data_IF_028096283214
#
_entry.id   IF_028096283214
#
_cell.length_a   1.000
_cell.length_b   1.000
_cell.length_c   1.000
_cell.angle_alpha   90.00
_cell.angle_beta   90.00
_cell.angle_gamma   90.00
#
_symmetry.space_group_name_H-M   'P 1'
#
loop_
_entity.id
_entity.type
_entity.pdbx_description
1 polymer ?
#
# COMPACT_ATOMS: atom_id res chain seq x y z
N UNK A 1 23.12 2.46 -6.10
CA UNK A 1 22.26 2.81 -5.30
C UNK A 1 22.69 4.07 -4.76
N UNK A 2 21.97 5.33 -4.96
CA UNK A 2 22.15 6.51 -4.44
C UNK A 2 21.66 6.67 -2.88
N UNK A 3 21.78 7.48 -2.17
CA UNK A 3 21.20 7.76 -1.35
C UNK A 3 19.50 8.33 -1.40
N UNK A 4 19.71 9.79 -2.71
CA UNK A 4 18.41 10.03 -3.17
C UNK A 4 17.42 9.29 -3.49
N UNK A 5 17.95 7.95 -4.25
CA UNK A 5 17.25 7.04 -4.95
C UNK A 5 16.35 6.06 -3.65
N UNK A 6 17.30 5.90 -2.10
CA UNK A 6 16.62 5.55 -1.43
C UNK A 6 15.46 6.50 -0.88
N UNK A 7 15.59 7.76 -0.75
CA UNK A 7 14.82 8.62 -0.13
C UNK A 7 13.64 8.95 -0.99
N UNK A 8 14.13 8.85 -2.03
CA UNK A 8 12.72 9.03 -3.37
C UNK A 8 11.86 7.52 -2.94
N UNK A 9 12.59 6.08 -3.31
CA UNK A 9 11.68 5.54 -2.75
C UNK A 9 10.86 5.22 -0.95
N UNK A 10 11.35 5.80 -0.50
CA UNK A 10 11.08 6.06 1.04
C UNK A 10 9.59 7.29 0.67
N UNK A 11 10.11 8.11 0.29
CA UNK A 11 9.02 8.68 -0.33
C UNK A 11 7.62 8.35 -1.15
N UNK A 12 8.11 7.62 -2.12
CA UNK A 12 7.25 7.03 -2.86
C UNK A 12 6.54 5.56 -2.44
N UNK A 13 4.98 5.64 -2.27
CA UNK A 13 4.01 4.62 -1.47
C UNK A 13 3.89 3.35 -2.12
N UNK A 14 4.96 3.48 -2.97
CA UNK A 14 4.56 2.07 -4.36
C UNK A 14 6.09 1.41 -4.54
N UNK A 15 6.90 1.57 -3.22
CA UNK A 15 8.03 0.72 -3.07
C UNK A 15 7.75 -0.05 -1.60
N UNK A 16 8.16 -1.36 -1.65
CA UNK A 16 8.13 -2.11 -0.54
C UNK A 16 9.13 -2.22 0.50
N UNK A 17 10.52 -1.77 0.37
CA UNK A 17 11.39 -1.44 1.33
C UNK A 17 11.66 -0.62 1.90
N UNK A 18 10.75 0.40 2.05
CA UNK A 18 10.22 1.68 3.21
C UNK A 18 9.55 0.80 4.38
N UNK A 19 8.00 -0.26 3.87
CA UNK A 19 7.67 -0.68 4.60
C UNK A 19 8.35 -2.10 5.32
N UNK A 20 9.33 -2.30 5.03
CA UNK A 20 9.89 -3.60 5.50
C UNK A 20 10.80 -2.90 6.48
N UNK A 21 11.57 -1.85 6.40
CA UNK A 21 12.18 -1.35 7.68
C UNK A 21 11.56 -0.83 8.55
N UNK A 22 10.61 0.05 8.44
CA UNK A 22 9.59 0.73 9.01
C UNK A 22 8.74 -0.54 9.71
N UNK A 23 8.51 -1.06 9.04
CA UNK A 23 7.05 -2.31 9.67
C UNK A 23 7.91 -3.02 10.38
N UNK A 24 9.47 -3.51 10.58
CA UNK A 24 10.26 -5.06 10.63
C UNK A 24 11.49 -4.32 11.90
N UNK A 25 11.47 -3.45 11.42
CA UNK A 25 12.68 -2.98 12.18
C UNK A 25 12.62 -1.80 13.45
N UNK A 26 11.23 -0.81 13.35
CA UNK A 26 10.97 0.30 14.12
C UNK A 26 9.76 -0.15 14.99
N UNK A 27 9.00 -0.60 13.94
CA UNK A 27 7.39 -0.87 14.61
C UNK A 27 7.48 -2.21 15.55
N UNK A 28 7.90 -3.09 15.16
CA UNK A 28 7.70 -4.77 15.68
C UNK A 28 8.72 -4.12 16.96
N UNK A 29 9.99 -4.12 16.99
CA UNK A 29 11.17 -3.63 18.33
C UNK A 29 10.45 -3.04 19.07
N UNK A 30 10.08 -1.90 18.92
CA UNK A 30 9.45 -0.55 19.51
C UNK A 30 7.75 -1.11 19.82
N UNK A 31 7.17 -2.15 19.72
CA UNK A 31 5.72 -2.54 19.93
C UNK A 31 6.08 -3.34 21.08
N UNK A 32 7.01 -4.31 20.75
CA UNK A 32 7.52 -5.24 21.32
C UNK A 32 8.29 -4.75 23.39
N UNK A 33 8.89 -3.81 23.06
CA UNK A 33 9.49 -3.38 23.90
C UNK A 33 8.52 -2.61 24.49
N UNK A 34 7.81 -1.61 24.12
CA UNK A 34 7.07 -1.00 25.22
C UNK A 34 5.86 -2.23 25.73
N UNK A 35 5.53 -2.64 25.12
CA UNK A 35 4.38 -4.02 25.24
C UNK A 35 5.29 -4.55 26.49
N UNK A 36 6.32 -5.04 26.32
CA UNK A 36 7.30 -5.99 27.90
C UNK A 36 7.35 -4.49 28.88
N UNK A 37 7.42 -3.54 28.50
CA UNK A 37 7.94 -2.65 29.35
C UNK A 37 5.97 -2.29 30.58
N UNK A 38 5.30 -2.59 29.75
CA UNK A 38 4.00 -2.18 30.47
C UNK A 38 3.48 -3.75 31.18
N UNK A 39 3.76 -4.60 30.73
CA UNK A 39 3.06 -5.65 31.17
C UNK A 39 4.16 -6.30 32.63
N UNK A 40 5.11 -5.73 32.46
CA UNK A 40 6.39 -5.71 33.52
C UNK A 40 5.93 -4.96 34.93
N UNK A 41 5.51 -4.16 34.98
CA UNK A 41 4.71 -3.31 36.11
C UNK A 41 3.73 -4.31 36.88
N UNK A 42 3.33 -5.20 36.22
CA UNK A 42 2.64 -6.45 37.28
C UNK A 42 2.85 -7.62 37.17
N UNK A 43 3.81 -8.17 36.26
CA UNK A 43 4.79 -9.39 36.48
C UNK A 43 5.43 -9.51 35.78
N UNK A 44 6.93 -9.90 35.76
CA UNK A 44 7.71 -10.87 35.06
C UNK A 44 7.46 -12.18 34.13
N UNK A 45 6.41 -12.52 34.84
CA UNK A 45 5.69 -14.06 33.83
C UNK A 45 5.15 -13.04 32.71
N UNK A 46 3.98 -12.65 33.13
CA UNK A 46 3.04 -11.63 32.24
C UNK A 46 3.79 -10.91 31.13
N UNK A 47 4.82 -9.81 31.64
CA UNK A 47 5.77 -9.67 30.50
C UNK A 47 6.50 -10.52 29.85
N UNK A 48 6.78 -11.52 29.88
CA UNK A 48 7.10 -12.35 29.19
C UNK A 48 6.38 -13.21 28.15
N UNK A 49 5.24 -13.36 28.77
CA UNK A 49 3.92 -14.04 27.91
C UNK A 49 3.37 -12.67 26.67
N UNK A 50 3.34 -11.94 27.04
CA UNK A 50 2.97 -10.68 26.27
C UNK A 50 4.12 -10.19 25.23
N UNK A 51 5.45 -10.28 25.55
CA UNK A 51 6.60 -10.31 24.98
C UNK A 51 6.56 -10.60 23.84
N UNK A 52 6.01 -12.39 23.97
CA UNK A 52 6.38 -13.20 23.09
C UNK A 52 5.09 -13.45 22.02
N UNK A 53 3.66 -13.47 22.55
CA UNK A 53 3.06 -13.00 21.77
C UNK A 53 2.94 -11.97 21.21
N UNK A 54 3.54 -10.79 20.99
CA UNK A 54 3.99 -9.84 20.22
C UNK A 54 5.22 -10.12 19.18
N UNK A 55 5.95 -10.60 19.73
CA UNK A 55 6.63 -11.06 18.42
C UNK A 55 6.07 -12.07 17.33
N UNK A 56 5.41 -13.07 17.99
CA UNK A 56 4.94 -13.80 17.11
C UNK A 56 3.52 -12.93 16.24
N UNK A 57 2.96 -11.83 16.89
CA UNK A 57 1.88 -10.95 16.32
C UNK A 57 2.21 -10.38 15.36
N UNK A 58 3.33 -9.52 15.34
CA UNK A 58 3.90 -8.57 14.73
C UNK A 58 4.99 -8.80 13.10
N UNK A 59 5.74 -10.25 13.70
CA UNK A 59 6.60 -10.73 12.65
C UNK A 59 5.86 -11.68 11.68
N UNK A 60 4.83 -12.31 12.51
CA UNK A 60 4.27 -13.29 11.10
C UNK A 60 3.43 -12.44 10.33
N UNK A 61 2.76 -11.58 11.22
CA UNK A 61 1.54 -10.74 9.87
C UNK A 61 2.60 -9.86 8.98
N UNK A 62 3.81 -9.26 9.48
CA UNK A 62 4.81 -8.79 8.30
C UNK A 62 5.77 -9.69 7.54
N UNK A 63 5.84 -10.74 8.06
CA UNK A 63 5.83 -11.97 7.06
C UNK A 63 4.68 -12.39 5.96
N UNK A 64 3.55 -12.36 6.53
CA UNK A 64 2.58 -12.50 5.84
C UNK A 64 1.89 -11.75 4.68
N UNK A 65 2.23 -10.31 4.99
CA UNK A 65 1.83 -8.98 4.31
C UNK A 65 2.68 -8.56 3.24
N UNK A 66 4.96 -9.32 3.84
CA UNK A 66 5.69 -9.04 2.80
C UNK A 66 5.66 -10.08 1.78
N UNK A 67 5.50 -11.21 2.18
CA UNK A 67 5.73 -12.09 1.87
C UNK A 67 4.09 -13.81 0.94
N UNK A 68 3.40 -13.21 1.74
CA UNK A 68 2.22 -14.39 1.69
C UNK A 68 1.60 -13.85 0.12
N UNK A 69 1.44 -12.28 0.87
CA UNK A 69 0.09 -11.60 -0.54
C UNK A 69 0.88 -10.95 -1.85
N UNK A 70 2.31 -11.43 -2.47
CA UNK A 70 2.64 -11.39 -3.66
C UNK A 70 3.03 -12.88 -4.24
N UNK A 71 2.98 -13.56 -3.39
CA UNK A 71 2.81 -14.94 -3.54
C UNK A 71 1.60 -15.29 -4.23
N UNK A 72 0.58 -15.26 -3.53
CA UNK A 72 -0.71 -15.11 -3.78
C UNK A 72 -1.19 -14.61 -4.69
N UNK A 73 -0.82 -13.32 -5.36
CA UNK A 73 -0.77 -12.82 -6.42
C UNK A 73 -0.26 -13.46 -7.78
N UNK A 74 1.23 -13.79 -7.37
CA UNK A 74 1.88 -14.21 -8.49
C UNK A 74 1.13 -15.74 -8.93
N UNK A 75 0.48 -16.47 -8.11
CA UNK A 75 0.48 -18.03 -8.28
C UNK A 75 -1.55 -17.66 -8.58
N UNK A 76 -2.17 -16.36 -8.46
CA UNK A 76 -3.51 -16.00 -9.35
C UNK A 76 -3.25 -15.31 -10.31
N UNK A 77 -2.16 -14.85 -10.62
CA UNK A 77 -1.29 -14.00 -12.26
C UNK A 77 -0.96 -15.55 -12.98
N UNK A 78 -0.51 -16.27 -12.85
CA UNK A 78 -0.14 -17.39 -13.49
C UNK A 78 -1.07 -18.44 -13.98
N UNK A 79 -2.51 -18.43 -12.97
CA UNK A 79 -3.64 -18.85 -13.50
C UNK A 79 -4.15 -18.46 -14.31
N UNK A 80 -4.15 -17.05 -14.41
CA UNK A 80 -5.00 -15.65 -15.05
C UNK A 80 -4.12 -15.95 -16.67
N UNK A 81 -2.94 -16.00 -16.64
CA UNK A 81 -2.31 -16.11 -17.65
C UNK A 81 -2.51 -17.50 -18.70
N UNK A 82 -2.79 -18.91 -17.45
CA UNK A 82 -2.93 -19.94 -18.09
C UNK A 82 -4.38 -20.09 -18.58
N UNK A 83 -5.09 -19.71 -18.19
CA UNK A 83 -6.30 -19.10 -19.13
C UNK A 83 -5.82 -17.53 -20.12
N UNK A 84 -5.30 -17.99 -20.82
CA UNK A 84 -5.06 -16.96 -21.45
C UNK A 84 -5.14 -15.15 -22.11
N UNK A 85 -4.99 -15.12 -20.27
CA UNK A 85 -5.78 -13.48 -20.33
C UNK A 85 -4.31 -12.86 -20.01
N UNK A 86 -3.73 -11.56 -19.89
CA UNK A 86 -2.98 -10.74 -19.48
C UNK A 86 -3.85 -10.31 -18.20
N UNK A 87 -2.92 -10.51 -16.80
CA UNK A 87 -3.92 -10.02 -15.51
C UNK A 87 -3.10 -8.49 -15.55
N UNK A 88 -2.30 -8.35 -16.11
CA UNK A 88 -2.10 -6.85 -16.31
C UNK A 88 -2.68 -5.30 -17.04
N UNK A 89 -3.71 -6.01 -17.38
CA UNK A 89 -4.99 -5.22 -18.04
C UNK A 89 -5.57 -4.73 -17.40
N UNK A 90 -5.83 -3.57 -17.32
CA UNK A 90 -6.50 -2.69 -16.16
C UNK A 90 -7.80 -2.31 -16.32
N UNK A 91 -9.22 -2.58 -15.46
CA UNK A 91 -10.45 -2.89 -15.86
C UNK A 91 -11.04 -1.81 -15.79
N UNK A 92 -10.53 -0.57 -15.42
CA UNK A 92 -10.72 1.16 -15.60
C UNK A 92 -10.80 1.06 -17.08
N UNK A 93 -10.19 0.58 -17.47
CA UNK A 93 -9.82 0.99 -19.50
C UNK A 93 -11.72 0.55 -19.68
N UNK A 94 -12.90 -0.25 -18.97
CA UNK A 94 -14.14 -0.24 -18.92
C UNK A 94 -15.13 0.45 -18.98
N UNK A 95 -14.86 1.61 -17.68
CA UNK A 95 -15.25 2.34 -17.32
C UNK A 95 -15.83 3.73 -18.22
N UNK A 96 -16.67 4.37 -18.48
CA UNK A 96 -17.19 5.75 -19.10
C UNK A 96 -15.27 6.28 -19.16
N UNK A 97 -15.03 6.35 -20.30
CA UNK A 97 -13.85 6.67 -21.03
C UNK A 97 -13.52 8.05 -20.70
N UNK A 98 -12.78 8.50 -20.30
CA UNK A 98 -12.40 9.90 -19.51
C UNK A 98 -12.41 10.92 -20.61
N UNK A 99 -13.79 12.05 -20.80
CA UNK A 99 -14.23 12.35 -21.99
C UNK A 99 -13.45 13.60 -21.67
N UNK A 100 -12.62 14.64 -22.92
CA UNK A 100 -12.68 16.13 -23.17
C UNK A 100 -13.22 16.28 -24.07
N UNK A 101 -14.65 17.21 -23.23
CA UNK A 101 -15.61 17.84 -24.30
C UNK A 101 -16.66 16.57 -24.59
N UNK A 102 -16.88 16.21 -25.89
CA UNK A 102 -17.40 15.03 -26.77
C UNK A 102 -16.59 14.07 -27.03
N UNK A 103 -15.39 14.08 -26.67
CA UNK A 103 -14.29 13.07 -27.22
C UNK A 103 -13.36 12.70 -26.50
N UNK A 104 -13.60 10.84 -26.50
CA UNK A 104 -13.19 9.67 -25.38
C UNK A 104 -11.32 10.31 -25.66
N UNK A 105 -10.41 10.34 -24.33
CA UNK A 105 -9.19 10.38 -24.78
C UNK A 105 -8.22 9.08 -24.03
N UNK A 106 -9.23 8.05 -23.54
CA UNK A 106 -8.72 6.98 -23.12
C UNK A 106 -9.99 6.21 -22.89
N UNK A 107 -9.80 4.84 -23.36
CA UNK A 107 -10.93 4.14 -22.99
C UNK A 107 -10.33 2.49 -23.77
N UNK A 108 -11.07 1.00 -23.28
CA UNK A 108 -10.90 -0.12 -23.64
C UNK A 108 -10.74 0.37 -25.26
N UNK A 109 -12.04 0.74 -26.28
CA UNK A 109 -12.29 0.67 -27.59
C UNK A 109 -11.07 1.64 -28.57
N UNK A 110 -11.16 2.74 -27.56
CA UNK A 110 -10.27 4.21 -27.82
C UNK A 110 -9.03 3.38 -28.48
N UNK A 111 -8.61 2.89 -27.07
CA UNK A 111 -7.32 2.49 -27.14
C UNK A 111 -7.05 1.21 -28.36
N UNK A 112 -8.14 0.12 -28.23
CA UNK A 112 -8.12 -0.87 -29.70
C UNK A 112 -7.90 -0.28 -30.84
N UNK A 113 -8.72 0.95 -30.75
CA UNK A 113 -8.71 1.87 -31.96
C UNK A 113 -7.41 2.27 -32.75
N UNK A 114 -7.15 3.14 -31.33
CA UNK A 114 -6.00 4.09 -31.69
C UNK A 114 -4.37 3.21 -32.01
N UNK A 115 -4.06 2.36 -31.16
CA UNK A 115 -3.20 1.40 -31.30
C UNK A 115 -2.95 0.21 -32.22
N UNK A 116 -4.10 -0.15 -32.68
CA UNK A 116 -4.20 -0.94 -34.03
C UNK A 116 -3.75 -0.91 -35.09
N UNK A 117 -3.29 0.68 -35.42
CA UNK A 117 -2.33 0.95 -36.36
C UNK A 117 -0.54 0.48 -36.36
N UNK A 118 -0.46 0.68 -35.04
CA UNK A 118 1.15 0.69 -34.81
C UNK A 118 1.60 -1.60 -35.45
N UNK A 119 2.68 -1.33 -36.22
CA UNK A 119 2.95 -2.39 -36.61
C UNK A 119 3.91 -3.51 -35.62
N UNK A 120 4.46 -2.30 -34.23
CA UNK A 120 5.61 -3.18 -32.96
C UNK A 120 4.54 -4.32 -32.52
N UNK A 121 5.48 -5.32 -32.30
CA UNK A 121 4.91 -6.54 -32.19
C UNK A 121 4.53 -6.30 -30.46
N UNK A 122 5.39 -5.89 -29.91
CA UNK A 122 4.51 -5.46 -28.48
C UNK A 122 3.07 -4.94 -27.94
N UNK A 123 2.94 -3.62 -28.97
CA UNK A 123 1.86 -3.11 -29.37
C UNK A 123 0.77 -4.01 -29.92
N UNK A 124 0.76 -4.84 -30.53
CA UNK A 124 -0.07 -6.06 -31.10
C UNK A 124 -0.15 -6.66 -30.17
N UNK A 125 0.86 -7.38 -29.19
CA UNK A 125 0.07 -8.12 -28.34
C UNK A 125 -0.45 -7.59 -27.46
N UNK A 126 -0.31 -6.00 -27.19
CA UNK A 126 -0.78 -5.79 -26.15
C UNK A 126 -2.92 -5.38 -26.50
N UNK A 127 -3.12 -5.02 -27.72
CA UNK A 127 -4.22 -5.15 -28.70
C UNK A 127 -4.91 -6.00 -28.34
N UNK A 128 -4.08 -7.39 -28.60
CA UNK A 128 -4.87 -8.66 -28.38
C UNK A 128 -5.20 -9.17 -27.06
N UNK A 129 -4.27 -8.74 -26.18
CA UNK A 129 -4.63 -8.40 -24.83
C UNK A 129 -6.00 -7.74 -24.47
N UNK A 130 -6.13 -6.52 -24.71
CA UNK A 130 -7.35 -6.06 -24.91
C UNK A 130 -8.79 -6.05 -25.26
N UNK A 131 -8.31 -6.87 -27.13
CA UNK A 131 -9.67 -7.37 -27.84
C UNK A 131 -10.25 -8.51 -26.89
N UNK A 132 -9.39 -9.62 -26.20
CA UNK A 132 -9.59 -10.72 -25.93
C UNK A 132 -10.27 -10.41 -24.25
N UNK A 133 -9.68 -9.18 -23.81
CA UNK A 133 -10.60 -8.79 -22.18
C UNK A 133 -12.01 -8.34 -22.64
N UNK A 134 -11.87 -7.49 -23.74
CA UNK A 134 -13.31 -6.76 -23.86
C UNK A 134 -14.17 -7.86 -24.28
N UNK A 135 -13.77 -8.90 -25.27
CA UNK A 135 -14.89 -9.84 -25.88
C UNK A 135 -15.13 -10.77 -24.69
N UNK A 136 -14.59 -11.19 -23.68
CA UNK A 136 -14.55 -12.02 -22.21
C UNK A 136 -15.09 -11.20 -21.00
N UNK A 137 -15.22 -9.69 -21.12
CA UNK A 137 -15.04 -8.82 -20.28
C UNK A 137 -15.48 -9.35 -18.46
N UNK A 138 -16.71 -10.01 -18.64
CA UNK A 138 -17.07 -10.70 -17.00
C UNK A 138 -16.68 -11.80 -17.18
N UNK A 139 -15.63 -12.76 -17.74
CA UNK A 139 -15.32 -13.99 -17.20
C UNK A 139 -13.63 -12.96 -16.67
N UNK A 140 -13.34 -11.93 -17.38
CA UNK A 140 -11.86 -11.80 -16.75
C UNK A 140 -12.21 -10.77 -15.34
N UNK A 141 -13.14 -9.79 -15.32
CA UNK A 141 -13.39 -9.36 -13.74
C UNK A 141 -14.03 -10.36 -13.01
N UNK A 142 -14.40 -11.49 -12.87
CA UNK A 142 -14.58 -12.29 -12.04
C UNK A 142 -13.26 -13.21 -11.93
N UNK A 143 -12.37 -12.95 -12.40
CA UNK A 143 -10.81 -13.49 -12.44
C UNK A 143 -10.30 -12.60 -11.43
N UNK A 144 -10.46 -11.22 -12.04
CA UNK A 144 -9.37 -10.06 -11.25
C UNK A 144 -9.97 -10.15 -9.46
N UNK A 145 -11.28 -10.09 -9.76
CA UNK A 145 -12.05 -10.41 -8.22
C UNK A 145 -12.20 -11.30 -7.44
N UNK A 146 -11.25 -12.97 -8.59
CA UNK A 146 -10.77 -13.45 -7.35
C UNK A 146 -9.44 -13.64 -7.29
N UNK A 147 -8.46 -12.64 -8.09
CA UNK A 147 -7.35 -12.53 -7.48
C UNK A 147 -7.43 -11.56 -6.45
N UNK A 148 -7.90 -10.81 -6.38
CA UNK A 148 -7.96 -9.25 -5.40
C UNK A 148 -8.67 -10.42 -4.07
N UNK A 149 -9.98 -10.65 -4.30
CA UNK A 149 -9.99 -11.76 -2.84
C UNK A 149 -9.40 -12.67 -2.29
N UNK A 150 -8.62 -13.21 -3.05
CA UNK A 150 -7.67 -14.43 -2.57
C UNK A 150 -6.23 -13.72 -1.80
N UNK A 151 -5.53 -12.60 -2.96
CA UNK A 151 -4.67 -12.17 -2.56
C UNK A 151 -5.00 -10.96 -1.19
N UNK A 152 -5.91 -10.39 -0.51
CA UNK A 152 -6.67 -9.80 0.12
C UNK A 152 -7.29 -10.71 1.52
N UNK A 153 -8.48 -11.36 0.99
CA UNK A 153 -8.79 -12.22 2.48
C UNK A 153 -8.40 -13.36 2.30
N UNK A 154 -7.95 -14.17 1.99
CA UNK A 154 -6.64 -15.22 2.52
C UNK A 154 -5.84 -14.54 3.94
N UNK A 155 -5.15 -13.83 3.38
CA UNK A 155 -3.85 -12.98 4.21
C UNK A 155 -4.55 -12.60 5.37
N UNK A 156 -5.80 -11.71 4.88
CA UNK A 156 -6.55 -10.76 6.10
C UNK A 156 -6.96 -12.21 7.17
N UNK A 157 -7.67 -12.89 6.65
CA UNK A 157 -8.42 -14.20 7.43
C UNK A 157 -6.85 -15.10 8.32
N UNK A 158 -6.09 -15.03 7.58
CA UNK A 158 -4.60 -15.76 7.96
C UNK A 158 -4.04 -14.98 9.69
N UNK A 159 -4.32 -13.72 9.20
CA UNK A 159 -3.58 -12.46 10.24
C UNK A 159 -4.23 -11.85 11.05
N UNK A 160 -5.99 -12.10 10.33
CA UNK A 160 -6.79 -11.92 11.69
C UNK A 160 -7.74 -12.99 12.79
N UNK A 161 -7.41 -14.15 11.80
CA UNK A 161 -8.27 -14.93 12.91
C UNK A 161 -7.95 -16.15 13.24
N UNK A 162 -7.14 -16.57 12.33
CA UNK A 162 -6.05 -17.86 12.17
C UNK A 162 -4.79 -17.66 13.31
N UNK A 163 -4.09 -16.67 13.16
CA UNK A 163 -2.99 -16.12 13.86
C UNK A 163 -3.03 -16.08 15.25
N UNK A 164 -3.90 -15.08 15.69
CA UNK A 164 -4.46 -15.12 16.92
C UNK A 164 -4.93 -16.15 17.53
N UNK A 165 -5.96 -17.25 17.48
CA UNK A 165 -6.05 -18.11 17.92
C UNK A 165 -5.05 -18.96 17.91
N UNK A 166 -3.83 -19.74 17.08
CA UNK A 166 -2.70 -20.18 17.00
C UNK A 166 -1.67 -19.83 18.10
N UNK A 167 -1.07 -18.69 18.23
CA UNK A 167 -0.43 -17.47 19.33
C UNK A 167 -1.30 -17.81 20.50
N UNK A 168 -2.60 -17.54 21.09
CA UNK A 168 -3.43 -17.62 22.27
C UNK A 168 -3.19 -19.23 22.89
N UNK A 169 -3.19 -20.61 21.99
CA UNK A 169 -3.29 -21.48 22.00
C UNK A 169 -1.67 -22.26 22.57
N UNK A 170 -0.87 -21.39 21.87
CA UNK A 170 0.74 -21.33 22.19
C UNK A 170 0.69 -21.23 23.41
N UNK A 171 0.48 -19.75 24.02
CA UNK A 171 0.21 -19.47 25.02
C UNK A 171 0.14 -19.98 26.42
N UNK A 172 -1.26 -20.66 26.38
CA UNK A 172 -2.09 -21.59 27.13
C UNK A 172 -1.04 -22.86 26.97
N UNK A 173 -0.53 -23.17 26.56
CA UNK A 173 0.43 -24.64 26.61
C UNK A 173 1.56 -24.53 27.00
N UNK A 174 1.79 -22.72 26.93
CA UNK A 174 2.96 -22.66 27.65
C UNK A 174 3.17 -22.64 28.96
N UNK A 175 1.84 -21.77 29.23
CA UNK A 175 1.38 -21.36 30.65
C UNK A 175 0.95 -22.72 31.30
N UNK A 176 0.50 -23.67 30.90
CA UNK A 176 0.48 -25.17 31.42
C UNK A 176 1.44 -25.82 31.82
N UNK A 177 2.11 -25.60 31.32
CA UNK A 177 3.66 -26.37 31.31
C UNK A 177 4.53 -26.10 32.11
N UNK A 178 3.78 -25.04 32.29
CA UNK A 178 4.82 -23.93 33.86
C UNK A 178 4.29 -24.24 34.81
N UNK A 179 3.17 -24.52 35.27
CA UNK A 179 2.16 -24.92 36.29
C UNK A 179 2.09 -26.54 36.57
N UNK A 180 2.60 -27.18 35.33
CA UNK A 180 2.65 -29.00 35.85
C UNK A 180 4.38 -29.58 36.36
N UNK A 181 4.89 -27.63 35.91
CA UNK A 181 6.46 -27.75 36.87
C UNK A 181 6.04 -27.80 38.10
N UNK A 182 4.59 -27.70 39.12
CA UNK A 182 4.87 -27.78 40.37
C UNK A 182 3.98 -29.19 40.47
N UNK A 183 4.64 -29.63 41.63
CA UNK A 183 3.26 -31.06 42.16
C UNK A 183 2.55 -31.10 42.14
N UNK A 184 1.35 -31.64 41.21
CA UNK A 184 0.10 -32.44 41.48
C UNK A 184 -0.27 -33.04 40.22
N UNK A 185 -0.35 -34.44 40.48
CA UNK A 185 -1.21 -35.05 39.19
C UNK A 185 -2.66 -34.73 38.79
N UNK A 186 -2.64 -34.34 37.75
CA UNK A 186 -4.13 -34.37 36.80
C UNK A 186 -3.94 -34.73 34.86
N UNK A 187 -4.72 -35.61 34.93
CA UNK A 187 -4.33 -36.42 33.65
C UNK A 187 -4.53 -35.12 32.36
N UNK A 188 -3.91 -35.73 31.54
CA UNK A 188 -3.48 -34.52 30.20
C UNK A 188 -4.30 -35.02 29.80
N UNK A 189 -4.81 -34.00 29.67
CA UNK A 189 -5.67 -33.66 27.65
C UNK A 189 -5.06 -33.72 26.55
N UNK A 190 -5.13 -34.62 25.61
CA UNK A 190 -4.04 -34.72 24.49
C UNK A 190 -4.61 -33.30 23.73
N UNK A 191 -3.67 -32.71 22.93
CA UNK A 191 -4.35 -31.95 21.86
C UNK A 191 -4.55 -32.84 20.93
N UNK A 192 -5.76 -33.08 20.98
CA UNK A 192 -6.78 -33.59 19.81
C UNK A 192 -6.63 -33.24 18.97
N UNK A 193 -6.15 -32.32 18.04
CA UNK A 193 -6.21 -32.07 16.64
C UNK A 193 -6.47 -30.86 16.33
N UNK A 194 -6.37 -29.74 15.58
CA UNK A 194 -6.97 -28.92 14.99
C UNK A 194 -8.52 -29.17 14.60
N UNK A 195 -9.46 -28.98 15.06
CA UNK A 195 -10.48 -29.60 14.53
C UNK A 195 -11.10 -29.16 13.41
N UNK A 196 -10.85 -29.84 12.09
CA UNK A 196 -10.78 -29.77 10.54
C UNK A 196 -12.01 -29.41 10.24
N UNK A 197 -13.31 -29.70 11.33
CA UNK A 197 -14.45 -29.26 11.13
C UNK A 197 -14.84 -27.50 10.68
N UNK A 198 -14.27 -27.00 11.91
CA UNK A 198 -14.82 -25.55 11.88
C UNK A 198 -14.00 -24.52 10.73
N UNK A 199 -12.40 -25.38 9.72
CA UNK A 199 -12.29 -24.70 9.12
C UNK A 199 -12.93 -24.87 7.49
N UNK A 200 -13.41 -26.58 7.81
CA UNK A 200 -14.80 -26.93 6.79
C UNK A 200 -15.81 -26.62 7.00
N UNK A 201 -16.47 -26.26 8.34
CA UNK A 201 -17.89 -25.51 8.33
C UNK A 201 -17.71 -24.04 7.88
N UNK A 202 -16.67 -23.19 7.84
CA UNK A 202 -16.22 -21.73 7.43
C UNK A 202 -16.20 -22.11 5.69
N UNK A 203 -15.58 -22.77 5.35
CA UNK A 203 -15.30 -23.40 3.32
C UNK A 203 -16.39 -23.51 3.06
N UNK A 204 -17.52 -24.68 3.76
CA UNK A 204 -18.74 -25.32 3.59
C UNK A 204 -19.97 -24.33 3.57
N UNK A 205 -19.54 -23.29 4.22
CA UNK A 205 -20.67 -22.16 4.31
C UNK A 205 -20.39 -20.81 3.29
N UNK A 206 -19.04 -21.39 2.86
CA UNK A 206 -18.37 -20.41 1.36
C UNK A 206 -18.53 -21.21 0.35
N UNK A 207 -18.83 -22.49 0.20
CA UNK A 207 -19.17 -22.89 -0.85
C UNK A 207 -20.64 -22.80 -1.66
N UNK A 208 -21.38 -21.70 -1.19
CA UNK A 208 -21.96 -21.31 -2.04
C UNK A 208 -20.80 -19.96 -2.97
N UNK A 209 -20.33 -20.16 -3.91
CA UNK A 209 -19.88 -19.89 -4.72
C UNK A 209 -19.85 -18.55 -4.57
N UNK A 210 -18.91 -17.07 -3.85
CA UNK A 210 -18.46 -16.15 -3.70
C UNK A 210 -19.53 -14.99 -4.88
N UNK A 211 -20.32 -15.12 -4.91
CA UNK A 211 -21.07 -14.80 -6.00
C UNK A 211 -20.57 -13.15 -6.18
N UNK A 212 -19.57 -12.31 -5.98
CA UNK A 212 -19.94 -10.99 -6.01
C UNK A 212 -20.89 -10.85 -7.52
N UNK A 213 -22.10 -10.11 -7.58
CA UNK A 213 -23.33 -9.63 -7.78
C UNK A 213 -22.13 -8.20 -8.64
N UNK A 214 -22.71 -8.48 -10.35
CA UNK A 214 -22.12 -7.58 -11.40
C UNK A 214 -21.47 -6.04 -10.83
N UNK A 215 -21.98 -5.56 -10.02
CA UNK A 215 -21.58 -4.22 -9.54
C UNK A 215 -20.54 -4.20 -8.54
N UNK A 216 -20.76 -5.11 -7.83
CA UNK A 216 -19.79 -5.18 -6.93
C UNK A 216 -18.57 -5.86 -7.42
N UNK A 217 -18.66 -6.60 -8.00
CA UNK A 217 -17.28 -7.04 -9.03
C UNK A 217 -16.59 -6.64 -9.40
N UNK A 218 -17.22 -5.55 -10.24
CA UNK A 218 -16.37 -4.57 -11.61
C UNK A 218 -15.92 -2.99 -10.35
N UNK A 219 -16.60 -2.75 -9.07
CA UNK A 219 -16.06 -1.90 -8.14
C UNK A 219 -14.84 -2.30 -7.22
N UNK A 220 -14.62 -4.00 -6.83
CA UNK A 220 -13.93 -4.36 -6.20
C UNK A 220 -12.05 -4.74 -7.36
N UNK A 221 -12.57 -4.71 -8.66
CA UNK A 221 -11.47 -5.53 -9.44
C UNK A 221 -10.91 -3.53 -10.04
N UNK A 222 -11.60 -2.88 -9.71
CA UNK A 222 -11.45 -1.23 -9.80
C UNK A 222 -10.54 -0.52 -8.83
N UNK A 223 -10.16 -1.11 -7.88
CA UNK A 223 -9.98 -0.12 -6.65
C UNK A 223 -8.26 0.15 -7.00
N UNK A 224 -8.36 1.52 -6.15
CA UNK A 224 -6.77 1.63 -6.47
C UNK A 224 -6.09 0.81 -5.14
N UNK A 225 -4.65 0.73 -5.42
CA UNK A 225 -4.48 0.08 -4.26
C UNK A 225 -4.22 0.52 -2.58
N UNK A 226 -4.83 1.78 -2.72
CA UNK A 226 -4.51 2.31 -1.17
C UNK A 226 -6.06 2.01 -0.74
N UNK A 227 -7.28 1.58 -2.01
CA UNK A 227 -8.52 1.54 -1.36
C UNK A 227 -8.55 -0.12 -0.98
N UNK A 228 -7.41 -0.56 -1.62
CA UNK A 228 -7.47 -2.33 -1.44
C UNK A 228 -6.34 -2.77 -0.02
N UNK A 229 -5.66 -1.88 0.31
CA UNK A 229 -4.93 -1.78 1.79
C UNK A 229 -5.70 -1.38 2.78
N UNK A 230 -6.24 -0.41 2.54
CA UNK A 230 -7.68 -0.21 3.95
C UNK A 230 -8.97 -1.10 4.30
N UNK A 231 -9.06 -1.69 3.27
CA UNK A 231 -10.24 -3.01 3.12
C UNK A 231 -9.42 -4.22 3.70
N UNK A 232 -8.38 -4.42 3.47
CA UNK A 232 -7.58 -5.35 4.00
C UNK A 232 -7.31 -5.21 5.55
N UNK A 233 -6.75 -3.53 5.69
CA UNK A 233 -6.56 -4.13 7.42
C UNK A 233 -7.67 -3.62 7.84
N UNK A 234 -9.42 -3.15 7.32
CA UNK A 234 -10.44 -3.10 8.08
C UNK A 234 -11.24 -4.41 7.97
N UNK A 235 -10.84 -5.34 7.49
CA UNK A 235 -10.94 -6.43 7.82
C UNK A 235 -9.60 -7.19 8.42
N UNK A 236 -8.54 -6.98 8.74
CA UNK A 236 -7.84 -7.49 10.15
C UNK A 236 -8.19 -7.15 11.57
N UNK A 237 -8.80 -5.49 10.86
CA UNK A 237 -9.71 -4.87 12.78
C UNK A 237 -10.34 -5.85 13.11
N UNK A 238 -11.40 -6.26 12.54
CA UNK A 238 -12.55 -6.99 12.28
C UNK A 238 -12.55 -8.53 12.83
N UNK A 239 -11.43 -8.92 12.17
CA UNK A 239 -10.76 -9.92 12.70
C UNK A 239 -10.02 -10.12 14.22
N UNK A 240 -9.36 -9.42 14.37
CA UNK A 240 -8.68 -9.16 15.74
C UNK A 240 -9.33 -8.96 16.56
N UNK A 241 -10.39 -7.99 16.51
CA UNK A 241 -11.64 -7.21 18.12
C UNK A 241 -12.43 -8.72 17.72
N UNK A 242 -12.98 -9.46 16.87
CA UNK A 242 -13.76 -10.93 16.60
C UNK A 242 -13.01 -11.98 17.89
N UNK A 243 -11.82 -11.91 17.43
CA UNK A 243 -10.82 -12.88 18.31
C UNK A 243 -10.20 -12.97 19.62
N UNK A 244 -10.72 -11.19 19.98
CA UNK A 244 -10.30 -11.42 21.70
C UNK A 244 -10.54 -12.14 22.39
N UNK A 245 -9.83 -12.31 23.64
CA UNK A 245 -10.46 -13.25 24.58
C UNK A 245 -11.28 -12.81 25.28
N UNK A 246 -11.49 -11.74 25.66
CA UNK A 246 -12.86 -10.66 26.23
C UNK A 246 -13.27 -9.08 25.50
N UNK A 247 -14.02 -8.66 25.99
CA UNK A 247 -14.70 -7.65 25.69
C UNK A 247 -13.40 -5.91 25.68
N UNK A 248 -12.51 -5.99 27.01
CA UNK A 248 -11.42 -5.17 26.88
C UNK A 248 -10.25 -5.45 26.27
N UNK A 249 -9.77 -6.92 25.80
CA UNK A 249 -8.86 -7.28 24.63
C UNK A 249 -9.17 -6.88 22.84
N UNK A 250 -10.93 -6.79 23.22
CA UNK A 250 -11.56 -6.46 22.11
C UNK A 250 -11.31 -4.99 21.95
N UNK A 251 -11.58 -3.84 23.06
CA UNK A 251 -11.78 -2.47 22.69
C UNK A 251 -10.41 -1.85 22.50
N UNK A 252 -9.50 -2.61 23.50
CA UNK A 252 -7.97 -2.36 22.84
C UNK A 252 -7.52 -2.70 21.33
N UNK A 253 -7.86 -3.82 20.96
CA UNK A 253 -7.56 -3.74 19.33
C UNK A 253 -8.15 -2.85 18.83
N UNK A 254 -9.33 -2.74 19.01
CA UNK A 254 -10.18 -1.80 18.35
C UNK A 254 -9.32 -0.14 18.35
N UNK A 255 -9.49 0.27 19.03
CA UNK A 255 -8.11 1.36 19.31
C UNK A 255 -7.20 1.03 18.60
N UNK A 256 -6.15 0.48 19.02
CA UNK A 256 -4.94 0.39 18.51
C UNK A 256 -4.93 0.23 16.77
N UNK A 257 -5.97 -0.46 16.26
CA UNK A 257 -6.37 -0.55 14.96
C UNK A 257 -6.63 0.29 13.87
N UNK A 258 -7.52 0.83 14.72
CA UNK A 258 -8.29 2.05 14.00
C UNK A 258 -6.77 3.17 13.98
N UNK A 259 -6.74 3.34 15.08
CA UNK A 259 -5.35 4.78 15.15
C UNK A 259 -4.49 4.00 14.41
N UNK A 260 -3.93 2.88 13.89
CA UNK A 260 -3.30 2.76 13.18
C UNK A 260 -3.43 3.03 11.60
N UNK A 261 -4.93 2.20 10.77
CA UNK A 261 -5.05 2.75 9.59
C UNK A 261 -5.00 4.40 9.48
N UNK A 262 -5.36 5.07 10.54
CA UNK A 262 -5.52 6.75 10.43
C UNK A 262 -4.22 7.31 10.02
N UNK A 263 -2.99 6.39 11.34
CA UNK A 263 -1.59 6.72 10.62
C UNK A 263 -1.24 6.35 9.88
N UNK A 264 -1.77 5.55 9.13
CA UNK A 264 -1.10 4.74 8.04
C UNK A 264 -1.31 5.48 6.69
N UNK A 265 -2.55 5.83 6.42
CA UNK A 265 -3.64 6.00 4.99
C UNK A 265 -3.77 7.72 5.30
N UNK A 266 -4.00 8.39 6.51
CA UNK A 266 -4.49 9.75 6.50
C UNK A 266 -3.68 10.84 7.42
N UNK A 267 -2.53 10.44 8.22
CA UNK A 267 -1.50 11.28 8.72
C UNK A 267 -0.57 11.45 7.88
N UNK A 268 0.25 10.67 6.97
CA UNK A 268 1.32 11.05 6.35
C UNK A 268 1.42 11.88 5.28
N UNK A 269 -0.39 11.91 4.63
CA UNK A 269 -0.45 13.35 3.77
C UNK A 269 -0.83 14.40 4.17
N UNK A 270 -1.27 14.69 5.63
CA UNK A 270 -1.23 16.01 5.81
C UNK A 270 0.22 16.28 6.61
N UNK A 271 0.70 15.35 7.31
CA UNK A 271 2.25 16.04 7.93
C UNK A 271 3.25 16.41 6.38
N UNK A 272 2.84 15.58 5.39
CA UNK A 272 3.36 15.94 4.23
C UNK A 272 3.24 17.33 3.48
N UNK A 273 1.74 17.77 3.58
CA UNK A 273 1.57 18.65 3.36
C UNK A 273 1.90 20.15 4.20
N UNK A 274 2.00 19.86 5.32
CA UNK A 274 1.90 20.51 6.19
C UNK A 274 3.63 21.11 5.97
N UNK A 275 4.83 19.98 6.33
CA UNK A 275 5.93 20.21 6.19
C UNK A 275 6.36 21.04 4.47
N UNK A 276 5.84 20.87 3.19
CA UNK A 276 6.03 21.16 2.81
C UNK A 276 5.55 23.01 2.28
N UNK A 277 4.10 23.25 2.70
CA UNK A 277 3.75 24.66 3.45
C UNK A 277 4.84 25.06 3.99
N UNK A 278 5.35 24.94 5.26
CA UNK A 278 6.19 25.09 5.99
C UNK A 278 7.26 25.09 5.14
N UNK A 279 8.46 24.57 4.19
CA UNK A 279 9.05 24.89 3.41
C UNK A 279 9.13 26.02 2.86
N UNK A 280 7.52 26.45 1.97
CA UNK A 280 7.37 27.14 1.05
C UNK A 280 7.34 28.85 1.64
N UNK A 281 6.88 28.78 2.83
CA UNK A 281 6.68 29.65 3.84
C UNK A 281 8.25 30.29 4.02
N UNK A 282 9.15 29.41 4.94
CA UNK A 282 10.11 29.63 5.25
C UNK A 282 11.17 29.95 4.39
N UNK A 283 11.49 28.86 3.41
CA UNK A 283 12.52 29.04 2.13
C UNK A 283 11.87 29.52 0.90
N UNK A 284 10.79 29.91 0.55
CA UNK A 284 10.17 30.49 -0.67
C UNK A 284 10.80 29.45 -1.75
N UNK A 285 10.80 28.24 -1.43
CA UNK A 285 11.30 27.09 -2.71
C UNK A 285 10.49 26.48 -2.81
N UNK A 286 9.85 25.80 -3.69
CA UNK A 286 9.22 24.82 -4.22
C UNK A 286 9.38 23.42 -4.66
N UNK A 287 8.92 22.58 -3.58
CA UNK A 287 9.21 21.08 -2.81
C UNK A 287 8.46 20.08 -3.36
N UNK A 288 7.75 20.49 -4.22
CA UNK A 288 6.62 19.55 -5.18
C UNK A 288 6.90 18.33 -5.47
N UNK A 289 8.05 18.56 -6.97
CA UNK A 289 8.81 17.48 -7.12
C UNK A 289 9.67 16.24 -6.53
N UNK A 290 9.59 15.26 -6.64
CA UNK A 290 10.60 14.09 -6.43
C UNK A 290 11.97 14.25 -6.36
N UNK A 291 12.70 13.90 -5.46
CA UNK A 291 13.85 14.58 -5.49
C UNK A 291 14.79 13.93 -6.69
N UNK A 292 14.27 13.04 -6.93
CA UNK A 292 15.20 12.66 -8.23
C UNK A 292 15.04 13.10 -9.67
N UNK A 293 14.13 14.05 -9.23
CA UNK A 293 13.98 14.58 -10.84
C UNK A 293 14.60 16.11 -10.40
N UNK A 294 14.66 16.67 -9.51
CA UNK A 294 15.48 17.70 -8.53
C UNK A 294 16.71 17.47 -8.69
N UNK A 295 17.31 16.05 -8.35
CA UNK A 295 18.74 16.04 -8.77
C UNK A 295 19.37 15.70 -10.34
N UNK A 296 17.87 15.69 -11.48
CA UNK A 296 18.57 15.65 -12.51
C UNK A 296 18.98 16.60 -13.51
N UNK A 297 20.62 16.44 -13.91
CA UNK A 297 21.69 17.28 -14.28
C UNK A 297 20.59 17.88 -15.84
N UNK A 298 20.09 16.72 -16.69
CA UNK A 298 19.82 17.37 -17.95
C UNK A 298 18.53 18.28 -17.87
N UNK A 299 17.76 17.78 -16.49
CA UNK A 299 16.32 18.70 -16.10
C UNK A 299 17.00 20.13 -15.98
N UNK A 300 17.96 19.81 -14.74
CA UNK A 300 18.85 21.45 -14.64
C UNK A 300 19.16 21.95 -15.91
N UNK A 301 20.04 21.30 -17.24
CA UNK A 301 20.07 22.24 -17.84
C UNK A 301 19.43 22.45 -18.71
N UNK A 302 18.58 21.71 -19.18
CA UNK A 302 17.16 22.03 -19.98
C UNK A 302 16.01 23.09 -19.61
N UNK A 303 16.14 23.91 -18.23
CA UNK A 303 15.74 24.63 -17.95
C UNK A 303 16.51 26.05 -17.97
N UNK A 304 17.45 25.86 -18.21
CA UNK A 304 19.02 27.32 -18.28
C UNK A 304 18.60 27.30 -19.72
N UNK A 305 18.97 26.50 -20.31
CA UNK A 305 18.49 26.30 -22.14
C UNK A 305 16.86 26.92 -22.95
N UNK A 306 15.98 27.20 -21.24
CA UNK A 306 15.02 27.43 -21.82
C UNK A 306 14.19 26.30 -22.78
N UNK A 307 14.63 25.15 -23.04
CA UNK A 307 14.09 23.85 -24.09
C UNK A 307 13.50 23.07 -23.45
N UNK A 308 12.70 23.18 -22.58
CA UNK A 308 11.58 22.48 -21.52
C UNK A 308 10.43 22.04 -22.70
N UNK A 309 9.95 20.98 -23.15
CA UNK A 309 8.90 20.73 -23.77
C UNK A 309 7.74 19.82 -22.80
N UNK A 310 6.68 20.90 -22.81
CA UNK A 310 5.31 20.43 -22.05
C UNK A 310 4.20 20.62 -22.33
N UNK A 311 3.44 19.57 -21.89
CA UNK A 311 1.58 19.82 -22.99
C UNK A 311 1.30 20.65 -22.53
N UNK A 312 0.60 21.50 -23.80
CA UNK A 312 -0.23 22.88 -23.66
C UNK A 312 -0.75 23.14 -22.77
N UNK A 313 -1.48 21.91 -22.13
CA UNK A 313 -2.36 22.51 -20.99
C UNK A 313 -2.64 21.50 -20.14
N UNK A 314 -3.53 21.46 -19.24
CA UNK A 314 -4.09 20.47 -17.83
C UNK A 314 -5.26 19.45 -19.10
N UNK A 315 -5.67 20.19 -19.87
CA UNK A 315 -6.87 19.31 -20.74
C UNK A 315 -6.38 17.88 -20.40
N UNK A 316 -7.60 17.12 -20.58
CA UNK A 316 -7.16 15.55 -20.78
C UNK A 316 -6.49 14.95 -22.22
N UNK A 317 -6.72 15.53 -23.14
CA UNK A 317 -6.35 15.53 -24.67
C UNK A 317 -5.29 15.97 -25.03
N UNK A 318 -4.70 17.33 -24.52
CA UNK A 318 -3.11 17.82 -24.79
C UNK A 318 -2.10 16.92 -23.53
N UNK A 319 -2.31 16.60 -22.66
CA UNK A 319 -1.90 15.70 -21.93
C UNK A 319 -1.83 14.19 -22.33
N UNK A 320 -2.59 13.46 -22.98
CA UNK A 320 -2.58 12.65 -23.12
C UNK A 320 -1.95 12.42 -25.16
N UNK A 321 -2.29 13.08 -25.54
CA UNK A 321 -1.78 13.62 -27.22
C UNK A 321 0.21 13.68 -26.93
N UNK A 322 0.38 14.79 -25.91
CA UNK A 322 2.01 14.96 -25.35
C UNK A 322 2.36 13.52 -25.40
N UNK A 323 2.18 12.78 -24.50
CA UNK A 323 2.68 11.69 -23.87
C UNK A 323 2.72 10.47 -25.04
N UNK A 324 2.01 10.36 -25.77
CA UNK A 324 1.77 9.59 -26.86
C UNK A 324 2.96 10.14 -28.01
N UNK A 325 2.67 11.68 -28.26
CA UNK A 325 3.84 11.41 -29.63
C UNK A 325 5.18 12.27 -28.56
N UNK A 326 5.26 12.45 -27.75
CA UNK A 326 6.57 12.88 -27.21
C UNK A 326 6.73 11.97 -25.58
N UNK A 327 7.12 10.40 -26.03
CA UNK A 327 7.16 10.14 -24.75
C UNK A 327 9.15 9.85 -24.09
N UNK A 328 10.49 10.30 -25.13
CA UNK A 328 11.05 10.62 -24.65
C UNK A 328 11.57 11.93 -24.29
N UNK A 329 10.43 12.75 -24.23
CA UNK A 329 10.32 14.29 -23.54
C UNK A 329 10.80 13.97 -21.62
N UNK A 330 11.67 14.87 -21.24
CA UNK A 330 12.01 14.61 -19.56
C UNK A 330 10.22 14.48 -19.18
N UNK A 331 9.79 15.53 -19.29
CA UNK A 331 7.87 15.16 -18.58
C UNK A 331 7.75 13.80 -19.10
N UNK A 332 8.03 13.28 -19.88
CA UNK A 332 7.17 11.50 -19.94
C UNK A 332 8.02 10.72 -19.27
N UNK A 333 9.45 10.83 -19.30
CA UNK A 333 10.30 9.93 -19.02
C UNK A 333 9.91 10.23 -17.36
N UNK A 334 9.89 11.52 -16.54
CA UNK A 334 9.69 11.61 -15.14
C UNK A 334 8.26 10.60 -14.63
N UNK A 335 7.26 11.55 -15.81
CA UNK A 335 6.21 10.79 -15.26
C UNK A 335 5.78 9.18 -15.23
N UNK A 336 6.78 8.36 -16.54
CA UNK A 336 6.74 6.99 -16.53
C UNK A 336 7.54 6.33 -15.32
N UNK A 337 8.45 7.54 -14.65
CA UNK A 337 9.77 6.81 -13.50
C UNK A 337 8.47 7.37 -12.26
N UNK A 338 7.89 7.91 -12.04
CA UNK A 338 6.78 8.19 -10.68
C UNK A 338 4.90 7.55 -10.82
N UNK A 339 5.41 6.33 -12.21
CA UNK A 339 4.70 5.63 -12.12
C UNK A 339 3.29 6.24 -12.94
N UNK A 340 3.38 7.34 -13.44
CA UNK A 340 1.77 8.22 -13.74
C UNK A 340 1.48 7.54 -15.28
N UNK A 341 2.84 7.33 -16.32
CA UNK A 341 2.26 6.52 -17.47
C UNK A 341 3.31 5.12 -17.67
N UNK A 342 2.78 4.36 -18.06
CA UNK A 342 3.66 3.13 -18.79
C UNK A 342 4.01 3.07 -20.14
N UNK A 343 5.00 2.95 -20.51
CA UNK A 343 5.43 2.41 -21.87
C UNK A 343 6.04 1.21 -22.31
N UNK A 344 5.71 0.68 -23.44
CA UNK A 344 6.10 -0.73 -23.97
C UNK A 344 7.82 -0.76 -24.28
N UNK A 345 8.21 -1.36 -24.57
CA UNK A 345 9.53 -1.47 -25.29
C UNK A 345 9.82 -0.74 -26.25
N UNK A 346 9.20 -1.02 -27.07
CA UNK A 346 8.96 0.14 -28.76
C UNK A 346 9.06 1.54 -28.53
N UNK A 347 8.96 1.99 -26.89
CA UNK A 347 8.26 3.74 -26.89
C UNK A 347 7.14 4.15 -26.79
N UNK A 348 6.27 2.98 -27.13
CA UNK A 348 4.16 3.74 -27.33
C UNK A 348 3.80 3.36 -25.96
N UNK A 349 3.10 3.87 -25.52
CA UNK A 349 2.20 3.92 -24.01
C UNK A 349 1.47 2.76 -24.17
N UNK A 350 1.61 1.52 -23.12
CA UNK A 350 1.12 0.53 -22.93
C UNK A 350 -0.64 0.83 -22.48
N UNK A 351 -1.41 0.57 -23.92
CA UNK A 351 -2.62 0.98 -23.76
C UNK A 351 -3.21 -0.32 -23.14
N UNK A 352 -3.01 -0.93 -21.96
CA UNK A 352 -3.39 -2.37 -21.33
C UNK A 352 -3.17 -1.28 -20.08
N UNK A 353 -2.98 -0.36 -19.40
CA UNK A 353 -2.52 0.83 -18.57
C UNK A 353 -3.85 1.39 -18.37
N UNK A 354 -4.04 2.09 -17.34
CA UNK A 354 -5.25 2.97 -17.36
C UNK A 354 -4.09 3.91 -16.93
N UNK A 355 -4.00 5.40 -17.74
CA UNK A 355 -3.28 6.97 -17.06
C UNK A 355 -4.72 7.60 -16.57
N UNK A 356 -4.38 8.13 -14.97
CA UNK A 356 -4.81 9.17 -14.52
C UNK A 356 -5.04 10.32 -14.78
N UNK A 357 -5.85 10.71 -15.59
CA UNK A 357 -5.29 12.32 -15.86
C UNK A 357 -5.55 13.02 -14.98
N UNK A 358 -6.24 12.88 -13.31
CA UNK A 358 -6.11 13.98 -12.51
C UNK A 358 -4.28 14.46 -12.10
N UNK A 359 -3.75 12.81 -11.80
CA UNK A 359 -2.61 12.42 -11.26
C UNK A 359 -1.27 13.07 -12.03
N UNK A 360 -2.01 13.15 -13.61
CA UNK A 360 -1.00 13.41 -14.54
C UNK A 360 -0.90 15.17 -14.58
N UNK A 361 -2.59 15.72 -14.58
CA UNK A 361 -2.10 16.88 -14.54
C UNK A 361 -1.90 17.74 -12.99
N UNK A 362 -1.93 17.01 -12.09
CA UNK A 362 -1.44 17.59 -11.05
C UNK A 362 0.18 17.75 -10.77
N UNK A 363 0.65 16.57 -11.54
CA UNK A 363 2.08 16.11 -12.03
C UNK A 363 2.69 17.41 -12.93
N UNK A 364 2.02 17.45 -13.80
CA UNK A 364 2.39 18.36 -15.12
C UNK A 364 2.23 20.01 -14.01
N UNK A 365 1.27 20.79 -12.98
CA UNK A 365 1.04 21.45 -12.92
C UNK A 365 2.22 21.75 -11.27
N UNK A 366 2.81 20.70 -10.81
CA UNK A 366 4.01 20.78 -10.02
C UNK A 366 5.51 20.75 -10.91
N UNK A 367 5.46 20.31 -12.28
CA UNK A 367 6.35 20.67 -12.72
C UNK A 367 6.65 21.75 -13.47
N UNK A 368 5.52 22.54 -13.70
CA UNK A 368 5.72 24.08 -14.68
C UNK A 368 6.00 24.84 -13.19
N UNK A 369 5.27 24.80 -11.83
CA UNK A 369 5.61 26.00 -10.84
C UNK A 369 7.26 26.12 -10.32
N UNK A 370 7.26 24.27 -10.49
CA UNK A 370 9.04 24.37 -10.37
C UNK A 370 9.71 25.10 -11.14
N UNK A 371 9.50 24.92 -12.49
CA UNK A 371 10.42 25.74 -13.44
C UNK A 371 9.85 26.95 -13.49
N UNK A 372 8.93 27.21 -13.27
CA UNK A 372 8.82 28.88 -12.90
C UNK A 372 9.77 29.51 -11.96
N UNK A 373 9.43 28.73 -10.69
CA UNK A 373 10.36 29.37 -9.50
C UNK A 373 11.75 29.01 -9.76
N UNK A 374 12.53 28.06 -10.26
CA UNK A 374 13.89 27.90 -10.67
C UNK A 374 14.34 29.06 -11.33
N UNK A 375 13.37 29.26 -12.58
CA UNK A 375 13.83 30.74 -14.09
C UNK A 375 13.46 32.13 -13.19
N UNK A 376 13.16 32.12 -12.11
CA UNK A 376 12.98 33.47 -11.05
C UNK A 376 13.85 33.83 -9.85
N UNK A 377 14.68 32.17 -10.18
CA UNK A 377 16.11 32.42 -9.22
C UNK A 377 17.00 33.02 -9.97
N UNK A 378 17.53 33.10 -8.88
CA UNK A 378 19.09 33.78 -9.50
C UNK A 378 20.35 32.67 -9.95
N UNK A 379 20.02 32.02 -9.61
CA UNK A 379 20.75 30.21 -9.48
C UNK A 379 19.98 29.38 -9.82
N UNK A 380 19.67 28.92 -10.85
CA UNK A 380 18.81 27.45 -10.64
C UNK A 380 19.80 26.41 -10.52
N UNK A 381 20.87 25.91 -10.82
CA UNK A 381 21.68 24.86 -9.90
C UNK A 381 21.55 24.73 -8.02
N UNK A 382 22.02 26.04 -7.95
CA UNK A 382 21.79 25.60 -6.19
C UNK A 382 19.92 26.12 -5.62
N UNK A 383 19.24 26.81 -6.81
CA UNK A 383 17.55 26.38 -6.05
C UNK A 383 17.41 24.90 -6.51
N UNK A 384 17.64 24.43 -7.52
CA UNK A 384 17.31 22.77 -7.87
C UNK A 384 18.35 21.57 -6.05
N UNK A 385 19.13 21.82 -6.04
CA UNK A 385 20.03 21.39 -5.01
C UNK A 385 19.37 21.70 -3.81
N UNK A 386 19.05 23.13 -3.63
CA UNK A 386 18.22 23.18 -1.88
C UNK A 386 17.01 23.03 -2.20
N UNK A 387 15.93 22.38 -3.20
CA UNK A 387 14.36 22.08 -3.38
C UNK A 387 14.72 20.37 -2.87
N UNK A 388 15.85 19.76 -3.70
CA UNK A 388 16.81 18.90 -3.21
C UNK A 388 16.49 17.97 -1.65
N UNK A 389 17.60 19.15 -1.48
CA UNK A 389 17.59 18.57 0.05
C UNK A 389 16.39 18.92 1.17
N UNK A 390 15.50 20.20 0.59
CA UNK A 390 14.51 19.98 1.65
C UNK A 390 13.63 19.59 1.47
N UNK A 391 13.01 18.46 -0.25
CA UNK A 391 12.51 17.74 -0.53
C UNK A 391 12.62 16.53 0.80
N UNK A 392 13.97 16.07 0.39
CA UNK A 392 14.38 14.81 1.37
C UNK A 392 14.32 14.93 2.69
N UNK A 393 14.52 16.19 3.11
CA UNK A 393 14.76 16.42 4.51
C UNK A 393 13.08 16.12 4.96
N UNK A 394 12.16 16.95 4.59
CA UNK A 394 10.66 16.92 4.37
C UNK A 394 10.28 15.41 4.10
N UNK A 395 10.71 14.55 3.48
CA UNK A 395 10.40 12.85 3.21
C UNK A 395 10.75 12.35 4.60
N UNK A 396 12.10 12.66 5.11
CA UNK A 396 12.96 12.06 5.90
C UNK A 396 12.21 12.15 7.30
N UNK A 397 11.51 13.87 7.76
CA UNK A 397 10.89 13.89 8.59
C UNK A 397 9.27 13.40 8.62
N UNK A 398 8.94 13.05 7.44
CA UNK A 398 7.34 12.83 7.49
C UNK A 398 7.59 11.51 7.74
N UNK A 399 8.72 10.66 7.71
CA UNK A 399 8.34 9.48 7.50
C UNK A 399 8.94 8.56 8.94
N UNK A 400 9.69 9.81 9.55
CA UNK A 400 10.05 9.81 10.95
C UNK A 400 8.83 10.18 12.06
N UNK A 401 8.38 10.99 11.80
CA UNK A 401 7.07 11.65 12.25
C UNK A 401 6.30 10.45 12.16
N UNK A 402 5.71 10.04 11.17
CA UNK A 402 4.65 9.25 11.09
C UNK A 402 5.12 7.07 11.85
N UNK A 403 6.35 7.00 11.64
CA UNK A 403 6.67 6.15 12.93
C UNK A 403 6.83 6.25 14.10
N UNK A 404 6.74 7.29 14.42
CA UNK A 404 7.19 7.77 15.58
C UNK A 404 5.56 7.68 16.40
N UNK A 405 4.94 8.12 15.75
CA UNK A 405 3.59 8.40 16.10
C UNK A 405 2.88 6.72 15.97
N UNK A 406 3.34 5.81 14.84
CA UNK A 406 3.03 4.36 14.81
C UNK A 406 3.33 3.53 15.86
N UNK A 407 4.94 3.55 16.17
CA UNK A 407 5.51 2.69 16.99
C UNK A 407 5.64 3.21 18.26
N UNK A 408 5.64 4.43 19.04
CA UNK A 408 6.09 4.91 20.11
C UNK A 408 4.37 5.71 20.81
N UNK A 409 4.16 6.23 20.01
CA UNK A 409 2.60 7.53 20.77
C UNK A 409 1.54 6.37 20.80
N UNK A 410 0.97 5.45 19.62
CA UNK A 410 0.41 5.11 19.69
C UNK A 410 -0.07 3.58 20.68
N UNK A 411 1.32 2.81 20.40
CA UNK A 411 1.45 1.78 21.39
C UNK A 411 1.23 2.78 22.82
N UNK A 412 1.73 3.33 23.16
CA UNK A 412 1.68 3.86 24.89
C UNK A 412 0.81 4.22 24.93
N UNK A 413 -0.05 5.14 23.89
CA UNK A 413 -1.75 5.39 24.09
C UNK A 413 -2.79 4.37 24.53
N UNK A 414 -2.47 3.40 23.91
CA UNK A 414 -3.25 2.00 23.80
C UNK A 414 -3.20 1.14 25.52
N UNK A 415 -1.49 1.31 25.72
CA UNK A 415 -1.90 0.92 27.30
C UNK A 415 -2.09 1.99 27.92
N UNK A 416 -2.14 3.21 28.04
CA UNK A 416 -2.86 4.29 28.91
C UNK A 416 -4.60 4.16 28.84
N UNK A 417 -5.09 3.92 27.62
CA UNK A 417 -6.10 3.83 27.55
C UNK A 417 -6.50 1.79 28.26
N UNK A 418 -5.82 1.21 28.19
CA UNK A 418 -6.00 0.03 28.86
C UNK A 418 -5.91 -0.05 30.73
N UNK A 419 -5.04 1.10 30.88
CA UNK A 419 -5.02 1.15 32.71
C UNK A 419 -6.62 1.86 32.60
N UNK A 420 -6.82 2.78 31.88
CA UNK A 420 -8.10 3.83 32.47
C UNK A 420 -9.53 2.78 32.25
N UNK A 421 -9.25 1.75 31.48
CA UNK A 421 -10.06 0.75 31.25
C UNK A 421 -10.62 -0.54 31.81
N UNK A 422 -9.15 -1.31 32.93
CA UNK A 422 -9.73 -1.79 33.09
C UNK A 422 -8.51 -2.15 34.69
N UNK A 423 -8.08 -0.56 35.17
CA UNK A 423 -7.16 -0.35 36.16
C UNK A 423 -5.96 -1.20 35.88
N UNK A 424 -5.39 -1.81 34.84
CA UNK A 424 -4.41 -2.68 34.87
C UNK A 424 -3.59 -2.19 33.97
N UNK A 425 -2.10 -2.44 34.01
CA UNK A 425 -1.41 -2.00 33.38
C UNK A 425 -0.85 -3.39 32.05
N UNK A 426 -1.49 -4.63 32.37
CA UNK A 426 -1.33 -5.56 31.34
C UNK A 426 -2.27 -5.89 30.42
N UNK A 427 -1.48 -6.70 29.53
CA UNK A 427 -2.59 -6.54 27.72
C UNK A 427 -4.15 -7.59 28.83
N UNK A 428 -4.82 -6.67 28.45
CA UNK A 428 -6.08 -7.49 29.07
C UNK A 428 -6.69 -8.87 28.75
N UNK A 429 -6.24 -9.48 27.39
CA UNK A 429 -5.97 -10.84 27.66
C UNK A 429 -5.05 -12.39 27.98
N UNK A 430 -4.10 -11.72 28.59
CA UNK A 430 -3.54 -11.92 29.42
C UNK A 430 -3.89 -12.56 31.24
N UNK A 431 -5.11 -11.46 31.15
CA UNK A 431 -5.77 -11.52 32.79
C UNK A 431 -5.85 -13.11 32.66
#
# INVERSE_FOLDING_TARGET
MTITNIISAIGNNSSIYPLLVRDCCIEAPSKILIARRENSKESQIKANDATREKIIDEYATSAIWLGGIPAVEKLADKYISKKGYNPNVNIKLFGEGKKDGSSLVQGIEYNIKKFSQYSNKDVQDAVADLIKVRDNKAVYEKFLTKKFAAATIIPTLIMGFVLPKLNFALTRKVKENRNTQLPLNAPTKSFTSLNRTKFSDFYEKQNKDIVFTGGLTSTIASLRTVDKMAISDGGLTVGRVSTSRNKEEGYANAFRMIGSMILNFVTPVYIAKGLDKLANKLFKINVNLDPLILDNEEFISTIKENKIELPKSNSPKDLMDFIDSKPNSLFSKFAQKMKKVSYLKSGIRDPRKFVDMNDLSDFKTEFESFIDSARASKNIEKFAKRAKYVKCANILANVGISSFLLAGVLPAATYKFIKLTTGSYSDPGLK
#
